data_IF_845849802186
#
_entry.id   IF_845849802186
#
_cell.length_a   1.000
_cell.length_b   1.000
_cell.length_c   1.000
_cell.angle_alpha   90.00
_cell.angle_beta   90.00
_cell.angle_gamma   90.00
#
_symmetry.space_group_name_H-M   'P 1'
#
loop_
_entity.id
_entity.type
_entity.pdbx_description
1 polymer ?
#
# COMPACT_ATOMS: atom_id res chain seq x y z
N UNK A 1 -3.25 10.27 20.72
CA UNK A 1 -4.15 10.13 19.15
C UNK A 1 -3.47 8.39 18.44
N UNK A 2 -4.05 7.29 18.60
CA UNK A 2 -3.58 6.29 18.03
C UNK A 2 -3.50 6.32 16.60
N UNK A 3 -3.08 5.15 15.82
CA UNK A 3 -3.30 5.22 14.65
C UNK A 3 -2.86 3.78 13.82
N UNK A 4 -3.78 3.15 13.27
CA UNK A 4 -3.75 1.84 12.73
C UNK A 4 -3.38 2.33 11.31
N UNK A 5 -2.54 1.53 11.02
CA UNK A 5 -1.86 1.36 9.46
C UNK A 5 -2.69 0.60 8.66
N UNK A 6 -3.72 0.18 7.53
CA UNK A 6 -4.41 -0.74 7.22
C UNK A 6 -3.84 -0.46 5.51
N UNK A 7 -2.89 -2.19 5.05
CA UNK A 7 -2.18 -2.44 4.14
C UNK A 7 -3.20 -2.26 2.57
N UNK A 8 -2.70 -0.97 2.22
CA UNK A 8 -3.21 -1.47 0.98
C UNK A 8 -2.61 -2.41 -0.38
N UNK A 9 -3.31 -3.20 -0.64
CA UNK A 9 -2.32 -4.72 -1.19
C UNK A 9 -2.94 -4.61 -2.68
N UNK A 10 -3.09 -6.78 -3.02
CA UNK A 10 -3.60 -6.79 -4.43
C UNK A 10 -4.85 -7.17 -4.55
N UNK A 11 -4.90 -7.95 -5.92
CA UNK A 11 -6.14 -8.53 -5.50
C UNK A 11 -7.35 -8.56 -5.15
N UNK A 12 -7.78 -9.71 -4.58
CA UNK A 12 -9.02 -9.86 -4.11
C UNK A 12 -9.61 -9.32 -2.71
N UNK A 13 -8.37 -9.04 -1.80
CA UNK A 13 -8.63 -8.70 -0.60
C UNK A 13 -8.10 -6.79 -0.83
N UNK A 14 -7.66 -6.60 -2.07
CA UNK A 14 -7.81 -5.18 -2.24
C UNK A 14 -9.18 -4.84 -2.94
N UNK A 15 -9.81 -5.73 -3.88
CA UNK A 15 -11.54 -5.48 -3.67
C UNK A 15 -12.32 -5.24 -2.29
N UNK A 16 -11.99 -6.11 -1.64
CA UNK A 16 -12.51 -6.17 -0.19
C UNK A 16 -12.11 -5.38 0.43
N UNK A 17 -11.06 -4.22 0.71
CA UNK A 17 -10.41 -3.36 1.13
C UNK A 17 -11.47 -2.06 1.27
N UNK A 18 -11.88 -1.79 -0.60
CA UNK A 18 -12.73 -0.83 -1.15
C UNK A 18 -13.89 -0.41 -0.40
N UNK A 19 -14.34 -1.74 -0.28
CA UNK A 19 -15.79 -2.06 0.62
C UNK A 19 -15.58 -2.09 2.33
N UNK A 20 -14.69 -2.38 2.65
CA UNK A 20 -14.25 -2.62 4.45
C UNK A 20 -13.90 -1.61 5.15
N UNK A 21 -13.14 -0.84 4.40
CA UNK A 21 -12.20 -0.04 5.35
C UNK A 21 -13.09 1.61 5.45
N UNK A 22 -14.12 2.21 4.50
CA UNK A 22 -14.83 3.14 4.74
C UNK A 22 -15.92 2.61 6.17
N UNK A 23 -16.01 1.43 5.93
CA UNK A 23 -16.70 1.32 7.36
C UNK A 23 -16.44 1.08 8.54
N UNK A 24 -15.36 0.48 8.44
CA UNK A 24 -13.95 0.53 9.62
C UNK A 24 -13.91 1.91 10.15
N UNK A 25 -13.51 3.07 9.40
CA UNK A 25 -13.37 4.12 9.72
C UNK A 25 -14.30 4.95 9.71
N UNK A 26 -15.51 4.77 9.63
CA UNK A 26 -16.97 5.34 9.87
C UNK A 26 -17.30 5.01 11.62
N UNK A 27 -16.78 3.63 11.52
CA UNK A 27 -17.41 3.36 12.98
C UNK A 27 -15.86 3.13 14.34
N UNK A 28 -14.85 4.09 14.12
CA UNK A 28 -13.90 4.40 14.77
C UNK A 28 -13.90 5.67 14.70
N UNK A 29 -14.64 6.70 13.98
CA UNK A 29 -14.75 8.27 14.34
C UNK A 29 -14.94 8.44 15.47
N UNK A 30 -14.27 9.51 15.89
CA UNK A 30 -14.93 10.22 17.17
C UNK A 30 -14.22 9.33 18.57
N UNK A 31 -13.48 8.10 18.20
CA UNK A 31 -12.89 7.04 19.20
C UNK A 31 -11.23 7.51 19.36
N UNK A 32 -10.72 8.38 18.94
CA UNK A 32 -9.64 9.27 18.56
C UNK A 32 -8.41 8.17 18.27
N UNK A 33 -8.97 6.95 17.65
CA UNK A 33 -8.23 5.66 16.76
C UNK A 33 -8.51 6.75 15.43
N UNK A 34 -7.31 6.45 14.51
CA UNK A 34 -7.43 7.36 13.28
C UNK A 34 -6.49 5.59 12.18
N UNK A 35 -7.31 5.91 11.20
CA UNK A 35 -7.02 4.61 10.30
C UNK A 35 -6.04 5.36 9.08
N UNK A 36 -4.97 4.55 8.28
CA UNK A 36 -4.19 5.60 7.55
C UNK A 36 -3.98 4.29 6.64
N UNK A 37 -3.95 4.72 5.10
CA UNK A 37 -3.76 3.08 4.03
C UNK A 37 -2.08 3.54 3.97
N UNK A 38 -1.23 2.76 3.78
CA UNK A 38 0.23 2.67 3.29
C UNK A 38 -0.04 1.32 1.94
N UNK A 39 0.64 2.04 1.12
CA UNK A 39 0.33 0.93 -0.47
C UNK A 39 1.62 0.18 -0.06
N UNK A 40 0.77 -1.29 -0.40
CA UNK A 40 2.46 -2.30 -0.45
C UNK A 40 2.27 -3.40 -1.86
N UNK A 41 1.32 -2.88 -2.66
CA UNK A 41 0.72 -3.82 -3.59
C UNK A 41 1.85 -3.90 -4.23
N UNK A 42 2.13 -5.18 -5.41
CA UNK A 42 3.46 -5.04 -6.68
C UNK A 42 3.47 -3.88 -6.97
N UNK A 43 2.53 -3.14 -7.35
CA UNK A 43 2.80 -1.76 -8.25
C UNK A 43 3.33 -0.51 -7.68
N UNK A 44 2.99 -0.31 -6.73
CA UNK A 44 3.39 0.73 -5.81
C UNK A 44 4.83 0.52 -5.30
N UNK A 45 5.62 -0.86 -5.24
CA UNK A 45 6.42 -1.41 -4.75
C UNK A 45 7.53 -1.36 -6.50
N UNK A 46 6.83 -1.61 -7.34
CA UNK A 46 7.39 -1.31 -8.24
C UNK A 46 8.30 0.36 -8.59
N UNK A 47 6.84 1.03 -8.21
CA UNK A 47 7.53 2.25 -8.82
C UNK A 47 8.25 3.02 -7.34
N UNK A 48 7.87 2.69 -6.20
CA UNK A 48 9.09 3.16 -5.09
C UNK A 48 10.42 3.03 -5.22
N UNK A 49 10.30 1.60 -6.15
CA UNK A 49 11.94 1.62 -6.42
C UNK A 49 12.71 1.97 -7.74
N UNK A 50 11.45 2.95 -8.54
CA UNK A 50 12.46 3.49 -9.72
C UNK A 50 11.90 5.22 -9.67
N UNK A 51 12.30 5.90 -8.58
CA UNK A 51 11.73 6.83 -8.62
C UNK A 51 12.02 7.96 -9.62
N UNK A 52 13.65 7.83 -9.73
CA UNK A 52 14.15 8.62 -11.15
C UNK A 52 13.43 8.52 -12.51
N UNK A 53 12.58 7.24 -12.97
CA UNK A 53 11.54 7.29 -13.80
C UNK A 53 10.29 7.94 -13.60
N UNK A 54 10.46 8.29 -13.04
CA UNK A 54 9.12 8.52 -12.91
C UNK A 54 8.78 10.30 -12.90
N UNK A 55 7.73 10.75 -13.21
CA UNK A 55 7.52 12.59 -13.35
C UNK A 55 6.82 12.83 -11.18
N UNK A 56 7.37 13.95 -11.18
CA UNK A 56 7.19 14.62 -9.71
C UNK A 56 5.47 13.78 -8.98
N UNK A 57 4.00 14.31 -9.99
CA UNK A 57 3.16 13.52 -9.68
C UNK A 57 2.67 11.56 -10.00
N UNK A 58 4.09 11.19 -10.56
CA UNK A 58 4.08 9.44 -10.56
C UNK A 58 4.65 9.10 -9.20
N UNK A 59 5.59 9.83 -8.62
CA UNK A 59 6.22 9.23 -7.61
C UNK A 59 5.65 8.72 -5.88
N UNK A 60 5.68 7.77 -5.70
CA UNK A 60 5.03 7.24 -4.58
C UNK A 60 6.20 7.17 -3.51
N UNK A 61 6.13 7.09 -2.38
CA UNK A 61 6.46 6.53 -1.23
C UNK A 61 6.83 4.93 -1.10
N UNK A 62 8.25 4.95 -0.55
CA UNK A 62 8.43 3.62 0.02
C UNK A 62 7.85 3.46 1.01
N UNK A 63 6.41 2.59 0.75
CA UNK A 63 6.01 2.33 2.10
C UNK A 63 6.26 1.51 2.55
N UNK A 64 6.91 0.16 2.22
CA UNK A 64 7.43 -1.04 2.70
C UNK A 64 8.43 -1.12 3.71
N UNK A 65 9.88 -0.08 3.12
CA UNK A 65 10.23 0.38 3.99
C UNK A 65 10.43 1.29 4.79
N UNK A 66 9.48 2.60 4.84
CA UNK A 66 9.08 3.32 5.89
C UNK A 66 8.03 2.19 7.68
N UNK A 67 7.19 1.21 6.62
CA UNK A 67 6.51 0.09 7.80
C UNK A 67 7.52 -0.77 8.33
N UNK A 68 9.14 -0.80 7.75
CA UNK A 68 9.86 -1.84 8.13
C UNK A 68 10.42 -1.26 9.15
N UNK A 69 10.93 -0.16 9.16
CA UNK A 69 11.51 1.52 10.23
C UNK A 69 10.03 1.03 12.02
N UNK A 70 8.76 1.45 10.91
CA UNK A 70 8.03 1.19 11.82
C UNK A 70 7.65 0.14 13.04
N UNK A 71 7.65 -0.74 12.32
CA UNK A 71 7.96 -2.11 12.73
C UNK A 71 8.60 -2.16 14.23
N UNK A 72 9.89 -1.40 14.32
CA UNK A 72 10.57 -1.67 15.84
C UNK A 72 10.06 -0.26 16.91
N UNK A 73 9.22 0.67 16.55
CA UNK A 73 8.53 0.86 17.41
C UNK A 73 7.24 -0.03 17.99
N UNK A 74 7.25 0.08 19.22
CA UNK A 74 6.26 -0.49 20.45
C UNK A 74 5.02 0.07 20.13
N UNK A 75 5.01 1.60 19.65
CA UNK A 75 3.20 2.26 19.26
C UNK A 75 2.50 1.19 17.63
N UNK A 76 3.93 0.54 17.09
CA UNK A 76 3.08 -0.03 15.55
C UNK A 76 1.69 -0.28 15.92
N UNK A 77 0.83 -0.11 15.03
CA UNK A 77 -0.09 -1.04 15.08
C UNK A 77 -0.60 -1.25 13.93
N UNK A 78 -0.72 -2.32 12.92
CA UNK A 78 -0.59 -2.46 11.36
C UNK A 78 -1.27 -3.95 11.25
N UNK A 79 -2.22 -3.33 10.66
CA UNK A 79 -3.23 -4.14 9.72
C UNK A 79 -2.93 -4.46 8.32
N UNK A 80 -1.92 -6.04 8.51
CA UNK A 80 -1.66 -6.54 7.24
C UNK A 80 -2.65 -7.87 6.82
N UNK A 81 -2.80 -7.31 5.52
CA UNK A 81 -3.91 -8.11 4.37
C UNK A 81 -3.21 -8.87 3.31
N UNK A 82 -3.12 -10.09 2.97
CA UNK A 82 -2.62 -11.00 2.60
C UNK A 82 -2.52 -10.27 0.73
N UNK A 83 -1.24 -10.13 0.31
CA UNK A 83 -0.27 -9.65 -0.88
C UNK A 83 0.20 -10.48 -1.41
N UNK A 84 1.13 -9.77 -2.73
CA UNK A 84 0.86 -10.88 -3.80
C UNK A 84 2.51 -11.35 -3.82
N UNK A 85 3.33 -12.13 -3.27
CA UNK A 85 4.72 -12.03 -3.49
C UNK A 85 5.06 -12.88 -5.15
N UNK A 86 5.59 -11.36 -6.19
CA UNK A 86 5.47 -11.76 -7.52
C UNK A 86 6.27 -12.80 -7.90
N UNK A 87 5.93 -13.65 -8.74
CA UNK A 87 6.93 -14.81 -9.35
C UNK A 87 6.90 -13.92 -10.82
N UNK A 88 7.85 -14.26 -11.59
CA UNK A 88 8.34 -13.27 -12.94
C UNK A 88 7.45 -13.10 -13.74
N UNK A 89 6.01 -14.06 -14.32
CA UNK A 89 5.04 -14.04 -15.11
C UNK A 89 4.24 -12.49 -14.60
N UNK A 90 4.52 -12.47 -13.41
CA UNK A 90 3.33 -11.75 -12.34
C UNK A 90 4.33 -10.20 -12.53
N UNK A 91 5.54 -10.33 -12.28
CA UNK A 91 6.10 -9.20 -12.07
C UNK A 91 6.34 -8.31 -13.54
N UNK A 92 6.29 -9.26 -14.60
CA UNK A 92 6.42 -8.53 -15.99
C UNK A 92 4.83 -8.08 -16.33
N UNK A 93 3.95 -8.91 -16.15
CA UNK A 93 2.63 -8.54 -16.13
C UNK A 93 2.55 -6.89 -15.76
N UNK A 94 2.88 -6.78 -14.39
CA UNK A 94 2.53 -5.62 -13.50
C UNK A 94 3.34 -4.39 -14.33
N UNK A 95 4.74 -4.73 -14.59
CA UNK A 95 5.05 -3.09 -15.22
C UNK A 95 4.67 -3.52 -16.73
N UNK A 96 4.60 -4.19 -17.65
CA UNK A 96 3.85 -3.97 -18.86
C UNK A 96 2.18 -3.23 -18.61
N UNK A 97 1.44 -3.13 -17.23
CA UNK A 97 0.45 -2.61 -17.41
C UNK A 97 0.97 -0.67 -16.58
N UNK A 98 1.91 -1.08 -15.90
CA UNK A 98 2.36 0.06 -15.89
C UNK A 98 2.88 1.15 -16.84
N UNK A 99 3.77 0.33 -17.78
CA UNK A 99 3.96 1.14 -18.80
C UNK A 99 3.12 1.93 -19.75
N UNK A 100 1.84 0.86 -20.09
CA UNK A 100 0.67 1.25 -20.65
C UNK A 100 0.11 2.71 -20.05
N UNK A 101 0.23 2.68 -18.93
CA UNK A 101 -0.30 3.77 -17.91
C UNK A 101 0.33 5.27 -17.72
N UNK A 102 1.49 4.90 -18.90
CA UNK A 102 2.33 6.21 -19.20
C UNK A 102 3.91 6.11 -17.84
N UNK A 103 4.18 5.16 -16.59
CA UNK A 103 5.33 4.77 -16.02
C UNK A 103 6.20 4.47 -17.15
N UNK A 104 7.61 4.89 -17.09
CA UNK A 104 8.65 4.69 -17.95
C UNK A 104 9.29 3.30 -17.87
#
# INVERSE_FOLDING_TARGET
>A
MSTIIWSEIDEAPALATYALLPIVQKFLKGSGVDVETRDISLAGRILANFPDKLNDDQKVADYLAQLGELTQDPTANIIKLPNVSASIPQLQAAIAELQSKGYD
#
